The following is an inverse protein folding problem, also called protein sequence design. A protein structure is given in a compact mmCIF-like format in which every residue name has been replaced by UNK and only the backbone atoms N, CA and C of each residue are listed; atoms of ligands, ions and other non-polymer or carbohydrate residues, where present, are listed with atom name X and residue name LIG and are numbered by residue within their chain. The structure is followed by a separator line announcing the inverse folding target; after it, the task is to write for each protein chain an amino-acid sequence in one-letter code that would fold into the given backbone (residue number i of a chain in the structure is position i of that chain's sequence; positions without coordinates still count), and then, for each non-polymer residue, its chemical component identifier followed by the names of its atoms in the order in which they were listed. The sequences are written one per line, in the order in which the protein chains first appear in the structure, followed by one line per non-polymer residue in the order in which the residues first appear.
data_IF_463747799355
#
_entry.id   IF_463747799355
#
_cell.length_a   1.000
_cell.length_b   1.000
_cell.length_c   1.000
_cell.angle_alpha   90.00
_cell.angle_beta   90.00
_cell.angle_gamma   90.00
#
_symmetry.space_group_name_H-M   'P 1'
#
loop_
_entity.id
_entity.type
_entity.pdbx_description
1 polymer ?
#
# COMPACT_ATOMS: atom_id res chain seq x y z
N UNK A 1 11.69 -15.85 6.68
CA UNK A 1 12.35 -16.68 6.74
C UNK A 1 13.23 -16.17 7.90
N UNK A 2 13.73 -16.71 8.54
CA UNK A 2 14.10 -16.82 9.82
C UNK A 2 15.31 -18.01 9.97
N UNK A 3 16.45 -17.82 10.66
CA UNK A 3 17.51 -18.42 10.76
C UNK A 3 18.10 -18.03 12.19
N UNK A 4 18.62 -19.50 12.85
CA UNK A 4 18.87 -19.04 14.56
C UNK A 4 20.83 -19.78 14.43
N UNK A 5 21.51 -19.41 14.98
CA UNK A 5 23.12 -19.79 15.42
C UNK A 5 23.22 -20.07 15.97
N UNK A 6 23.66 -21.05 16.98
CA UNK A 6 24.38 -21.04 18.62
C UNK A 6 25.69 -20.59 18.12
N UNK A 7 26.21 -19.67 18.83
CA UNK A 7 27.76 -19.30 19.30
C UNK A 7 28.44 -19.89 19.97
N UNK A 8 27.78 -20.10 21.25
CA UNK A 8 28.16 -21.15 22.55
C UNK A 8 26.78 -21.27 22.89
N UNK A 9 27.18 -22.33 23.86
CA UNK A 9 25.72 -23.03 24.42
C UNK A 9 25.00 -21.91 24.93
N UNK A 10 25.10 -20.96 25.85
CA UNK A 10 23.95 -19.84 26.06
C UNK A 10 23.80 -18.85 25.22
N UNK A 11 24.55 -19.05 23.87
CA UNK A 11 24.55 -17.64 23.14
C UNK A 11 23.87 -18.04 21.97
N UNK A 12 22.94 -17.47 20.96
CA UNK A 12 22.13 -17.85 19.90
C UNK A 12 22.56 -16.14 19.06
N UNK A 13 23.24 -16.73 17.84
CA UNK A 13 22.48 -15.20 16.89
C UNK A 13 21.27 -15.55 16.42
N UNK A 14 20.29 -14.62 16.10
CA UNK A 14 18.94 -14.92 15.16
C UNK A 14 18.75 -13.69 13.88
N UNK A 15 18.85 -14.17 12.89
CA UNK A 15 18.68 -13.52 11.45
C UNK A 15 16.90 -13.65 10.89
N UNK A 16 16.50 -12.68 10.53
CA UNK A 16 14.91 -13.10 9.95
C UNK A 16 15.10 -11.98 8.80
N UNK A 17 13.87 -12.65 7.92
CA UNK A 17 13.46 -11.03 6.78
C UNK A 17 12.42 -11.73 6.35
N UNK A 18 10.98 -10.79 6.29
CA UNK A 18 9.75 -10.77 6.22
C UNK A 18 9.96 -10.07 4.74
N UNK A 19 9.63 -10.56 3.49
CA UNK A 19 9.11 -10.36 2.27
C UNK A 19 7.57 -9.49 2.55
N UNK A 20 7.06 -8.59 1.89
CA UNK A 20 5.47 -7.86 1.50
C UNK A 20 5.48 -7.34 0.20
N UNK A 21 4.56 -8.10 -0.33
CA UNK A 21 3.99 -7.47 -1.93
C UNK A 21 2.34 -6.75 -1.34
N UNK A 22 2.40 -5.54 -1.76
CA UNK A 22 1.16 -5.22 -1.34
C UNK A 22 1.27 -4.22 -2.38
N UNK A 23 -0.12 -4.47 -3.21
CA UNK A 23 -1.03 -4.42 -4.38
C UNK A 23 -2.30 -2.98 -3.75
N UNK A 24 -2.19 -2.48 -4.58
CA UNK A 24 -3.09 -0.81 -4.93
C UNK A 24 -4.02 -1.30 -5.97
N UNK A 25 -5.33 -1.20 -6.39
CA UNK A 25 -5.86 -1.15 -7.64
C UNK A 25 -6.74 -0.45 -7.71
N UNK A 26 -7.09 0.48 -9.33
CA UNK A 26 -8.28 0.94 -9.68
C UNK A 26 -8.16 1.64 -10.91
N UNK A 27 -9.52 2.03 -11.53
CA UNK A 27 -9.76 2.04 -13.37
C UNK A 27 -9.89 2.92 -13.83
N UNK A 28 -9.37 3.96 -14.48
CA UNK A 28 -9.40 5.52 -14.84
C UNK A 28 -10.07 5.44 -16.32
N UNK A 29 -11.43 5.98 -16.53
CA UNK A 29 -12.31 6.03 -17.56
C UNK A 29 -12.75 7.64 -18.05
N UNK A 30 -12.23 9.00 -18.10
CA UNK A 30 -12.66 10.15 -18.51
C UNK A 30 -13.43 9.80 -19.83
N UNK A 31 -14.66 9.59 -19.65
CA UNK A 31 -15.84 9.31 -20.94
C UNK A 31 -16.37 10.95 -20.82
N UNK A 32 -16.29 11.17 -22.25
CA UNK A 32 -17.17 11.98 -22.53
C UNK A 32 -18.51 11.63 -22.90
N UNK A 33 -19.90 11.84 -21.66
CA UNK A 33 -21.35 11.43 -22.28
C UNK A 33 -21.69 12.51 -23.29
N UNK A 34 -21.98 11.69 -24.46
CA UNK A 34 -22.54 12.32 -25.46
C UNK A 34 -23.53 13.55 -25.06
N UNK A 35 -23.44 14.80 -25.59
CA UNK A 35 -24.68 15.69 -25.07
C UNK A 35 -25.29 16.22 -26.38
N UNK A 36 -26.48 15.98 -26.64
CA UNK A 36 -27.53 16.57 -27.73
C UNK A 36 -27.50 17.66 -27.74
N UNK A 37 -26.85 18.84 -28.52
CA UNK A 37 -27.54 20.00 -28.65
C UNK A 37 -29.23 20.22 -28.67
N UNK A 38 -29.87 21.23 -27.95
CA UNK A 38 -31.26 21.99 -28.44
C UNK A 38 -31.72 22.07 -29.52
N UNK A 39 -32.21 21.58 -30.57
CA UNK A 39 -32.43 22.09 -31.84
C UNK A 39 -33.89 23.00 -31.82
N UNK A 40 -34.08 24.14 -31.75
CA UNK A 40 -35.47 24.70 -32.13
C UNK A 40 -35.37 25.03 -33.31
N UNK A 41 -36.51 25.25 -34.12
CA UNK A 41 -36.85 25.59 -35.37
C UNK A 41 -38.15 26.45 -35.61
N UNK A 42 -37.99 27.45 -36.30
CA UNK A 42 -39.55 28.22 -36.42
C UNK A 42 -39.58 28.59 -37.37
N UNK A 43 -40.65 27.80 -38.20
CA UNK A 43 -40.88 27.88 -39.84
C UNK A 43 -42.32 29.14 -39.98
N UNK A 44 -41.72 30.25 -40.52
CA UNK A 44 -42.72 31.63 -40.90
C UNK A 44 -43.62 30.77 -42.24
N UNK A 45 -44.79 31.34 -41.71
CA UNK A 45 -45.58 31.12 -42.93
C UNK A 45 -45.56 31.92 -44.78
N UNK A 46 -44.44 32.31 -44.59
CA UNK A 46 -44.22 32.54 -45.80
C UNK A 46 -43.08 31.83 -46.94
N UNK A 47 -42.48 30.54 -45.88
CA UNK A 47 -41.87 29.54 -46.41
C UNK A 47 -40.95 29.36 -46.04
N UNK A 48 -40.25 30.56 -45.82
CA UNK A 48 -39.49 30.94 -45.14
C UNK A 48 -39.12 29.77 -43.67
N UNK A 49 -37.65 29.84 -42.75
CA UNK A 49 -37.53 29.41 -41.66
C UNK A 49 -36.14 29.57 -40.88
N UNK A 50 -36.03 29.62 -40.30
CA UNK A 50 -35.20 29.65 -38.97
C UNK A 50 -34.53 28.76 -37.99
N UNK A 51 -33.30 28.33 -38.35
CA UNK A 51 -32.97 27.08 -36.98
C UNK A 51 -31.68 27.69 -36.10
N UNK A 52 -32.19 27.55 -34.97
CA UNK A 52 -31.48 27.26 -33.69
C UNK A 52 -30.95 26.32 -33.07
N UNK A 53 -29.71 26.41 -33.10
CA UNK A 53 -29.09 24.92 -32.15
C UNK A 53 -28.51 25.53 -31.06
N UNK A 54 -29.10 25.34 -29.78
CA UNK A 54 -28.34 26.13 -28.42
C UNK A 54 -27.61 24.89 -28.05
N UNK A 55 -26.44 25.53 -27.33
CA UNK A 55 -24.98 24.82 -26.60
C UNK A 55 -25.49 23.30 -26.25
N UNK A 56 -24.62 22.01 -26.57
CA UNK A 56 -24.48 21.35 -26.04
C UNK A 56 -23.43 21.12 -24.93
N UNK A 57 -24.51 20.61 -23.49
CA UNK A 57 -23.56 20.61 -22.39
C UNK A 57 -22.86 19.28 -22.26
N UNK A 58 -21.49 19.73 -22.25
CA UNK A 58 -20.49 19.07 -22.37
C UNK A 58 -20.90 18.11 -21.02
N UNK A 59 -21.01 16.95 -20.44
CA UNK A 59 -20.54 16.37 -18.98
C UNK A 59 -19.77 15.35 -19.39
N UNK A 60 -18.83 15.99 -18.49
CA UNK A 60 -17.21 14.66 -18.09
C UNK A 60 -17.58 14.00 -17.40
N UNK A 61 -17.62 12.52 -18.03
CA UNK A 61 -17.83 11.24 -16.37
C UNK A 61 -16.25 11.00 -16.24
N UNK A 62 -16.13 11.35 -15.15
CA UNK A 62 -14.73 10.54 -14.68
C UNK A 62 -15.05 8.89 -14.10
N UNK A 63 -13.87 8.36 -14.25
CA UNK A 63 -13.09 6.99 -13.21
C UNK A 63 -12.12 7.07 -13.22
N UNK A 64 -11.14 6.45 -11.95
CA UNK A 64 -10.07 6.60 -12.09
C UNK A 64 -8.95 5.41 -11.50
N UNK A 65 -7.70 5.26 -12.35
CA UNK A 65 -7.03 4.07 -12.53
C UNK A 65 -5.56 4.88 -11.83
N UNK A 66 -5.31 3.22 -10.88
CA UNK A 66 -4.14 3.07 -10.39
C UNK A 66 -3.67 1.98 -9.60
N UNK A 67 -2.75 0.89 -10.83
CA UNK A 67 -2.12 -0.49 -10.40
C UNK A 67 -1.29 0.03 -10.09
N UNK A 68 -0.90 -0.62 -9.10
CA UNK A 68 0.34 -0.02 -7.59
C UNK A 68 0.98 -1.38 -6.60
N UNK A 69 2.14 -2.01 -7.52
CA UNK A 69 2.46 -3.04 -6.39
C UNK A 69 3.82 -2.57 -6.09
N UNK A 70 3.74 -2.42 -4.81
CA UNK A 70 5.03 -2.46 -3.87
C UNK A 70 5.45 -3.45 -3.33
N UNK A 71 6.18 -3.47 -3.39
CA UNK A 71 7.91 -4.65 -2.33
C UNK A 71 8.46 -3.95 -1.22
N UNK A 72 8.34 -4.96 -0.30
CA UNK A 72 9.13 -4.59 0.75
C UNK A 72 9.94 -5.70 1.38
N UNK A 73 11.03 -5.28 1.91
CA UNK A 73 11.61 -6.60 2.72
C UNK A 73 12.22 -5.66 3.63
N UNK A 74 11.67 -6.50 4.90
CA UNK A 74 12.21 -6.22 6.83
C UNK A 74 13.07 -6.98 7.13
N UNK A 75 13.99 -6.73 7.37
CA UNK A 75 15.05 -7.81 7.65
C UNK A 75 15.00 -7.24 9.58
N UNK A 76 14.97 -8.38 10.65
CA UNK A 76 15.20 -8.05 11.57
C UNK A 76 16.41 -9.19 12.09
N UNK A 77 16.63 -8.93 13.43
CA UNK A 77 18.04 -9.62 13.75
C UNK A 77 17.72 -9.86 15.50
N UNK A 78 18.77 -10.30 16.26
CA UNK A 78 18.33 -10.71 17.60
C UNK A 78 19.85 -11.40 18.09
N UNK A 79 19.66 -11.19 19.05
CA UNK A 79 20.67 -12.50 20.16
C UNK A 79 19.66 -13.05 21.56
N UNK A 80 19.37 -14.24 21.45
CA UNK A 80 19.39 -14.99 22.63
C UNK A 80 20.31 -15.48 23.82
N UNK A 81 20.36 -15.12 25.00
CA UNK A 81 20.81 -15.56 25.84
C UNK A 81 20.40 -16.79 26.66
N UNK A 82 20.95 -17.80 26.91
CA UNK A 82 20.20 -19.14 28.00
C UNK A 82 21.09 -19.29 28.78
N UNK A 83 21.21 -18.63 29.94
CA UNK A 83 22.32 -19.03 30.90
C UNK A 83 21.80 -20.67 31.50
N UNK A 84 20.45 -20.52 31.75
CA UNK A 84 20.20 -22.23 32.29
C UNK A 84 19.01 -22.46 31.62
N UNK A 85 18.73 -23.91 31.24
CA UNK A 85 17.93 -24.72 30.48
C UNK A 85 16.42 -23.75 30.54
N UNK A 86 15.94 -23.45 31.75
CA UNK A 86 14.58 -23.05 31.92
C UNK A 86 14.78 -21.30 31.58
N UNK A 87 15.70 -20.43 31.10
CA UNK A 87 15.59 -18.80 31.40
C UNK A 87 16.41 -18.70 29.57
N UNK A 88 15.31 -18.20 29.04
CA UNK A 88 15.91 -17.31 28.22
C UNK A 88 15.48 -16.12 27.65
N UNK A 89 16.51 -15.39 27.37
CA UNK A 89 16.34 -13.61 27.49
C UNK A 89 16.97 -13.19 26.19
N UNK A 90 16.17 -12.81 25.50
CA UNK A 90 15.84 -12.23 23.46
C UNK A 90 16.09 -10.95 23.76
N UNK A 91 17.16 -10.10 22.82
CA UNK A 91 17.20 -9.05 22.88
C UNK A 91 17.01 -8.64 21.13
N UNK A 92 16.05 -7.75 21.05
CA UNK A 92 15.92 -7.96 18.55
C UNK A 92 16.33 -6.18 18.55
N UNK A 93 16.55 -5.80 17.07
CA UNK A 93 15.83 -4.56 16.96
C UNK A 93 16.73 -3.76 17.01
N UNK A 94 18.34 -4.28 17.90
CA UNK A 94 19.24 -3.46 18.08
C UNK A 94 20.28 -2.47 16.76
N UNK A 95 20.00 -1.66 15.88
CA UNK A 95 20.21 -0.99 14.77
C UNK A 95 20.79 0.38 15.30
N UNK A 96 21.45 0.80 16.24
CA UNK A 96 21.94 1.67 16.98
C UNK A 96 22.06 0.81 18.31
N UNK A 97 23.35 1.12 18.88
CA UNK A 97 23.73 0.74 20.37
C UNK A 97 23.46 2.17 21.15
N UNK A 98 23.36 3.13 20.62
CA UNK A 98 22.76 4.64 21.15
C UNK A 98 21.79 4.96 21.10
N UNK A 99 20.75 4.11 20.53
CA UNK A 99 19.28 4.55 20.22
C UNK A 99 18.51 3.59 20.70
N UNK A 100 17.47 3.52 21.51
CA UNK A 100 17.07 2.27 22.23
C UNK A 100 15.25 2.53 21.84
N UNK A 101 15.01 3.19 20.82
CA UNK A 101 13.61 3.20 20.11
C UNK A 101 13.39 2.31 19.77
N UNK A 102 13.93 1.49 19.01
CA UNK A 102 13.51 -0.18 18.17
C UNK A 102 14.09 -1.28 18.92
N UNK A 103 14.86 -1.22 20.10
CA UNK A 103 15.18 -2.39 20.87
C UNK A 103 13.90 -2.99 21.44
N UNK A 104 13.18 -4.55 21.40
CA UNK A 104 12.47 -5.45 22.24
C UNK A 104 13.52 -6.22 22.72
N UNK A 105 13.11 -5.97 24.08
CA UNK A 105 13.47 -6.88 24.95
C UNK A 105 12.87 -8.25 25.37
N UNK A 106 12.98 -9.83 25.43
CA UNK A 106 11.53 -10.35 25.68
C UNK A 106 12.71 -11.37 26.75
N UNK A 107 11.76 -11.76 27.99
CA UNK A 107 12.47 -12.67 28.98
C UNK A 107 11.40 -14.23 29.28
N UNK A 108 11.70 -15.42 28.58
CA UNK A 108 10.90 -16.66 28.71
C UNK A 108 11.11 -17.56 29.63
N UNK A 109 10.63 -18.15 30.79
CA UNK A 109 10.62 -19.22 31.54
C UNK A 109 10.03 -19.99 30.83
N UNK A 110 10.99 -21.33 30.97
CA UNK A 110 10.39 -22.88 30.24
C UNK A 110 10.33 -23.47 31.56
N UNK A 111 8.87 -24.05 31.29
CA UNK A 111 8.75 -25.21 32.97
C UNK A 111 8.02 -26.23 32.16
#
# INVERSE_FOLDING_TARGET
MGFEYRILSPLALRLGAIHRITWRDITSIEKLVASSPRLTRTDYGDGTFSEFAGEAQQHPGKSETINTTTHSTEFSYGIGYSPIDNLQIDIMGFQKLTDFTNWALSVTFKF
#
